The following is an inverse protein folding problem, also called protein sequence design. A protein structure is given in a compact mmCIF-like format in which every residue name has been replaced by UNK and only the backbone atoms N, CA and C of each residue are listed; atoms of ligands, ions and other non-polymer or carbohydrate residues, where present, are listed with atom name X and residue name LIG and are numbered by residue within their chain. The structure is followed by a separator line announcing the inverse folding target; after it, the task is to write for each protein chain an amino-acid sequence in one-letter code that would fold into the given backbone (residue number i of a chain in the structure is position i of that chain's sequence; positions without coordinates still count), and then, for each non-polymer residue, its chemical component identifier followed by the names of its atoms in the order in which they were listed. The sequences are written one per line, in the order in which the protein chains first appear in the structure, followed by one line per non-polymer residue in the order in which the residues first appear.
data_IF_422996022798
#
_entry.id   IF_422996022798
#
_cell.length_a   1.000
_cell.length_b   1.000
_cell.length_c   1.000
_cell.angle_alpha   90.00
_cell.angle_beta   90.00
_cell.angle_gamma   90.00
#
_symmetry.space_group_name_H-M   'P 1'
#
loop_
_entity.id
_entity.type
_entity.pdbx_description
1 polymer ?
#
# COMPACT_ATOMS: atom_id res chain seq x y z
N UNK A 1 -4.90 28.01 9.30
CA UNK A 1 -3.76 27.39 8.71
C UNK A 1 -3.38 25.87 8.83
N UNK A 2 -3.03 25.44 7.95
CA UNK A 2 -3.22 24.18 7.84
C UNK A 2 -1.31 23.93 8.48
N UNK A 3 -1.57 22.56 9.08
CA UNK A 3 -0.20 21.85 9.45
C UNK A 3 1.09 21.98 8.55
N UNK A 4 2.34 22.43 7.81
CA UNK A 4 3.19 22.35 6.91
C UNK A 4 3.29 20.82 7.00
N UNK A 5 3.80 20.02 6.06
CA UNK A 5 4.28 18.50 5.61
C UNK A 5 5.83 18.50 6.51
N UNK A 6 6.12 18.03 7.13
CA UNK A 6 7.71 17.62 7.77
C UNK A 6 8.24 15.99 7.47
N UNK A 7 8.77 15.86 6.57
CA UNK A 7 9.21 14.46 6.67
C UNK A 7 10.79 14.39 7.61
N UNK A 8 10.52 13.40 8.50
CA UNK A 8 11.79 13.21 9.63
C UNK A 8 11.51 11.74 9.41
N UNK A 9 12.72 11.15 10.02
CA UNK A 9 13.12 9.64 9.92
C UNK A 9 12.87 9.33 11.20
N UNK A 10 12.08 7.64 11.00
CA UNK A 10 11.26 7.18 11.64
C UNK A 10 12.20 5.64 12.67
N UNK A 11 12.22 5.86 13.84
CA UNK A 11 12.76 5.35 14.77
C UNK A 11 13.18 3.94 14.27
N UNK A 12 12.23 3.19 13.79
CA UNK A 12 12.02 1.88 13.06
C UNK A 12 12.40 2.11 12.25
N UNK A 13 13.29 2.56 11.35
CA UNK A 13 13.75 2.56 10.30
C UNK A 13 15.20 2.19 10.78
N UNK A 14 15.90 2.94 11.89
CA UNK A 14 17.36 3.11 12.48
C UNK A 14 17.84 1.68 13.20
N UNK A 15 16.26 1.04 13.91
CA UNK A 15 16.26 -0.10 14.58
C UNK A 15 16.40 -1.53 13.80
N UNK A 16 17.58 -2.49 14.62
CA UNK A 16 18.20 -3.63 14.15
C UNK A 16 16.58 -4.20 14.20
N UNK A 17 16.81 -5.04 13.07
CA UNK A 17 15.25 -6.06 12.76
C UNK A 17 14.82 -7.09 14.13
N UNK A 18 15.62 -7.07 14.91
CA UNK A 18 15.78 -8.23 16.14
C UNK A 18 15.65 -7.50 17.55
N UNK A 19 15.96 -6.33 17.24
CA UNK A 19 15.71 -5.69 18.45
C UNK A 19 13.81 -5.42 19.11
N UNK A 20 13.86 -5.94 20.13
CA UNK A 20 12.83 -6.09 20.94
C UNK A 20 11.62 -5.02 21.04
N UNK A 21 11.93 -3.70 20.73
CA UNK A 21 11.15 -2.41 20.61
C UNK A 21 10.90 -2.71 18.98
N UNK A 22 11.86 -2.58 18.34
CA UNK A 22 11.13 -2.81 16.54
C UNK A 22 10.23 -3.79 16.77
N UNK A 23 10.66 -5.34 16.98
CA UNK A 23 9.52 -6.32 16.69
C UNK A 23 8.11 -6.26 17.90
N UNK A 24 8.02 -5.52 18.74
CA UNK A 24 7.03 -4.74 19.07
C UNK A 24 6.43 -3.33 18.36
N UNK A 25 7.33 -2.96 17.96
CA UNK A 25 6.85 -1.87 17.27
C UNK A 25 5.93 -2.25 15.90
N UNK A 26 6.51 -3.06 15.26
CA UNK A 26 6.28 -4.12 13.82
C UNK A 26 4.51 -4.51 14.23
N UNK A 27 4.27 -5.02 15.41
CA UNK A 27 3.10 -5.61 15.64
C UNK A 27 1.56 -4.40 16.04
N UNK A 28 2.51 -3.47 16.26
CA UNK A 28 1.57 -1.98 16.84
C UNK A 28 1.20 -1.56 15.57
N UNK A 29 2.02 -1.27 14.62
CA UNK A 29 1.74 -1.00 13.43
C UNK A 29 0.92 -1.84 12.68
N UNK A 30 0.55 -3.66 13.08
CA UNK A 30 -0.62 -4.19 12.38
C UNK A 30 -2.07 -3.95 13.03
N UNK A 31 -1.73 -3.46 14.06
CA UNK A 31 -2.88 -3.10 15.49
C UNK A 31 -3.78 -1.91 14.68
N UNK A 32 -2.86 -0.31 14.11
CA UNK A 32 -3.15 0.91 13.74
C UNK A 32 -3.44 0.47 12.32
N UNK A 33 -2.67 0.33 11.47
CA UNK A 33 -3.42 -0.45 10.15
C UNK A 33 -4.90 -1.09 9.97
N UNK A 34 -5.09 -2.02 11.15
CA UNK A 34 -6.39 -2.31 11.04
C UNK A 34 -7.26 -1.31 11.89
N UNK A 35 -7.21 -0.24 12.79
CA UNK A 35 -7.84 0.59 13.29
C UNK A 35 -8.14 1.44 12.14
N UNK A 36 -7.22 2.09 11.45
CA UNK A 36 -7.17 2.49 9.96
C UNK A 36 -8.10 2.16 9.33
N UNK A 37 -8.13 1.35 8.30
CA UNK A 37 -9.15 0.46 8.19
C UNK A 37 -8.24 0.75 6.33
N UNK A 38 -7.32 0.42 6.55
CA UNK A 38 -6.67 1.00 5.20
C UNK A 38 -6.46 -0.34 4.19
N UNK A 39 -6.65 -1.42 4.13
CA UNK A 39 -7.16 -2.50 3.52
C UNK A 39 -8.23 -2.52 2.96
N UNK A 40 -9.12 -2.36 3.47
CA UNK A 40 -10.46 -2.21 3.15
C UNK A 40 -10.80 -1.30 2.48
N UNK A 41 -10.36 0.42 2.40
CA UNK A 41 -10.35 1.00 1.66
C UNK A 41 -9.17 1.06 0.14
N UNK A 42 -8.19 0.46 0.37
CA UNK A 42 -8.00 -0.12 -0.60
C UNK A 42 -8.04 -0.86 -1.75
N UNK A 43 -9.00 -1.93 -1.06
CA UNK A 43 -9.81 -2.84 -1.80
C UNK A 43 -10.91 -2.65 -2.12
N UNK A 44 -11.17 -1.49 -1.86
CA UNK A 44 -12.46 -0.52 -2.26
C UNK A 44 -12.13 -0.01 -3.84
N UNK A 45 -10.84 0.60 -3.91
CA UNK A 45 -10.32 1.50 -4.68
C UNK A 45 -9.60 0.88 -5.73
N UNK A 46 -8.89 -0.20 -5.57
CA UNK A 46 -8.72 -1.82 -6.67
C UNK A 46 -9.81 -2.21 -7.59
N UNK A 47 -11.05 -2.24 -6.60
CA UNK A 47 -12.33 -2.38 -7.45
C UNK A 47 -13.06 -1.71 -8.04
N UNK A 48 -12.82 -0.52 -7.93
CA UNK A 48 -13.17 0.83 -8.92
C UNK A 48 -12.13 1.25 -10.03
N UNK A 49 -11.37 1.38 -9.89
CA UNK A 49 -10.02 1.25 -10.74
C UNK A 49 -9.94 0.09 -11.75
N UNK A 50 -9.80 -1.07 -11.27
CA UNK A 50 -9.37 -2.10 -12.31
C UNK A 50 -10.86 -2.16 -12.84
N UNK A 51 -11.88 -2.13 -12.64
CA UNK A 51 -13.53 -2.50 -13.23
C UNK A 51 -13.39 -4.28 -13.04
N UNK A 52 -13.86 -4.77 -14.02
CA UNK A 52 -14.15 -5.92 -13.85
C UNK A 52 -12.74 -7.11 -13.58
N UNK A 53 -11.75 -6.71 -13.75
CA UNK A 53 -10.51 -7.33 -13.51
C UNK A 53 -9.86 -8.04 -11.90
N UNK A 54 -10.57 -6.81 -11.36
CA UNK A 54 -9.81 -7.44 -9.60
C UNK A 54 -11.31 -7.21 -8.80
N UNK A 55 -12.21 -8.70 -9.58
CA UNK A 55 -13.51 -8.97 -8.68
C UNK A 55 -13.36 -10.44 -8.23
N UNK A 56 -14.12 -10.65 -7.54
CA UNK A 56 -14.55 -11.73 -6.52
C UNK A 56 -15.34 -12.55 -8.34
N UNK A 57 -14.39 -13.93 -8.17
CA UNK A 57 -15.24 -14.74 -9.35
C UNK A 57 -16.40 -15.07 -9.01
N UNK A 58 -17.44 -15.81 -9.99
CA UNK A 58 -18.70 -16.35 -9.37
C UNK A 58 -18.27 -17.67 -8.87
N UNK A 59 -19.41 -17.68 -7.34
CA UNK A 59 -18.47 -18.36 -6.84
C UNK A 59 -18.39 -20.57 -7.61
N UNK A 60 -19.29 -20.62 -8.48
CA UNK A 60 -19.22 -21.75 -9.07
C UNK A 60 -17.94 -21.49 -9.97
N UNK A 61 -17.14 -20.50 -10.66
CA UNK A 61 -15.79 -20.80 -11.13
C UNK A 61 -14.82 -20.94 -10.16
N UNK A 62 -14.69 -20.64 -9.12
CA UNK A 62 -13.90 -21.11 -7.83
C UNK A 62 -13.34 -22.26 -7.79
N UNK A 63 -14.81 -22.84 -7.97
CA UNK A 63 -14.58 -24.50 -7.38
C UNK A 63 -14.08 -24.99 -8.98
N UNK A 64 -14.46 -24.60 -9.61
CA UNK A 64 -13.82 -25.10 -11.28
C UNK A 64 -12.45 -25.47 -11.75
N UNK A 65 -12.10 -23.90 -11.36
CA UNK A 65 -10.50 -23.85 -11.91
C UNK A 65 -9.50 -24.61 -11.20
N UNK A 66 -9.87 -25.89 -10.83
CA UNK A 66 -9.06 -27.02 -10.71
C UNK A 66 -8.98 -27.64 -11.99
N UNK A 67 -9.29 -27.57 -12.97
CA UNK A 67 -9.69 -28.27 -14.42
C UNK A 67 -8.55 -27.46 -15.06
N UNK A 68 -7.35 -27.86 -16.04
CA UNK A 68 -6.56 -27.56 -17.02
C UNK A 68 -7.16 -26.71 -18.20
N UNK A 69 -7.96 -26.01 -18.23
CA UNK A 69 -9.02 -25.17 -19.20
C UNK A 69 -8.22 -23.90 -18.76
N UNK A 70 -7.93 -23.23 -18.11
CA UNK A 70 -7.91 -21.73 -17.17
C UNK A 70 -6.61 -21.73 -17.17
N UNK A 71 -5.50 -21.73 -18.04
CA UNK A 71 -4.38 -21.40 -17.56
C UNK A 71 -4.20 -19.66 -18.64
N UNK A 72 -4.70 -19.95 -19.45
CA UNK A 72 -4.70 -18.52 -20.30
C UNK A 72 -4.97 -17.77 -20.29
N UNK A 73 -5.64 -17.44 -19.21
CA UNK A 73 -5.97 -16.69 -18.57
C UNK A 73 -5.18 -15.26 -17.94
N UNK A 74 -4.85 -14.13 -18.22
CA UNK A 74 -3.83 -13.32 -17.93
C UNK A 74 -3.75 -12.95 -16.54
N UNK A 75 -3.41 -13.70 -15.50
CA UNK A 75 -3.45 -12.68 -14.09
C UNK A 75 -3.07 -11.59 -13.54
N UNK A 76 -4.34 -11.23 -12.91
CA UNK A 76 -3.88 -9.70 -12.31
C UNK A 76 -2.28 -9.36 -11.93
N UNK A 77 -1.80 -8.32 -12.62
CA UNK A 77 -0.81 -8.09 -12.17
C UNK A 77 -0.40 -6.98 -11.33
N UNK A 78 -0.39 -7.25 -9.22
CA UNK A 78 -0.53 -6.48 -8.31
C UNK A 78 0.67 -6.33 -7.65
N UNK A 79 1.44 -5.18 -7.70
CA UNK A 79 2.87 -4.52 -6.99
C UNK A 79 2.16 -3.85 -5.51
N UNK A 80 2.65 -4.56 -4.67
CA UNK A 80 3.20 -3.25 -3.39
C UNK A 80 4.21 -3.00 -3.10
N UNK A 81 4.75 -1.68 -3.09
CA UNK A 81 5.87 -0.89 -2.95
C UNK A 81 5.60 -0.77 -1.50
N UNK A 82 7.26 -0.93 -0.75
CA UNK A 82 7.16 -0.96 0.53
C UNK A 82 6.22 -1.59 1.32
N UNK A 83 6.59 -2.84 1.24
CA UNK A 83 5.87 -4.36 1.37
C UNK A 83 5.75 -4.90 2.68
N UNK A 84 6.90 -4.33 3.28
CA UNK A 84 7.71 -4.65 4.50
C UNK A 84 7.40 -6.62 4.49
N UNK A 85 7.03 -6.73 5.41
CA UNK A 85 6.33 -8.52 5.99
C UNK A 85 4.78 -8.88 4.72
N UNK A 86 4.88 -7.96 3.63
CA UNK A 86 3.30 -8.61 2.85
C UNK A 86 2.02 -8.37 3.54
N UNK A 87 2.16 -8.23 5.00
CA UNK A 87 0.58 -8.39 5.79
C UNK A 87 -0.27 -7.65 5.41
N UNK A 88 0.28 -6.50 4.97
CA UNK A 88 -1.14 -5.73 4.68
C UNK A 88 -1.19 -6.10 3.20
N UNK A 89 -0.82 -6.17 2.14
CA UNK A 89 -1.80 -7.04 0.75
C UNK A 89 -2.24 -8.48 1.00
N UNK A 90 -1.66 -8.68 2.10
CA UNK A 90 -3.11 -9.99 2.08
C UNK A 90 -3.76 -9.78 3.12
N UNK A 91 -3.86 -8.49 3.93
CA UNK A 91 -5.31 -7.78 4.42
C UNK A 91 -6.13 -7.69 3.30
N UNK A 92 -5.78 -6.92 2.21
CA UNK A 92 -5.98 -6.57 1.05
C UNK A 92 -7.24 -7.68 0.08
N UNK A 93 -6.48 -9.01 0.16
CA UNK A 93 -6.30 -9.90 -1.25
C UNK A 93 -7.17 -10.42 0.53
N UNK A 94 -7.53 -10.59 1.36
CA UNK A 94 -8.68 -11.02 2.11
C UNK A 94 -9.87 -9.90 2.18
N UNK A 95 -9.86 -8.71 1.84
CA UNK A 95 -10.65 -7.34 2.02
C UNK A 95 -11.82 -7.81 0.86
N UNK A 96 -10.87 -7.82 -0.29
CA UNK A 96 -11.12 -7.56 -1.85
C UNK A 96 -12.02 -8.73 -2.07
N UNK A 97 -11.77 -10.19 -1.49
CA UNK A 97 -12.45 -11.17 -2.20
C UNK A 97 -11.98 -11.32 -3.86
N UNK A 98 -11.00 -10.90 -3.90
CA UNK A 98 -10.51 -11.47 -5.61
C UNK A 98 -9.32 -12.43 -5.34
N UNK A 99 -9.26 -13.56 -6.35
CA UNK A 99 -8.29 -14.60 -6.77
C UNK A 99 -7.60 -14.23 -8.19
N UNK A 100 -6.92 -15.20 -8.52
CA UNK A 100 -5.72 -14.96 -10.23
C UNK A 100 -4.96 -13.71 -9.95
N UNK A 101 -4.69 -13.37 -8.72
CA UNK A 101 -3.45 -12.15 -8.91
C UNK A 101 -2.34 -12.88 -8.42
N UNK A 102 -1.46 -12.23 -9.26
CA UNK A 102 0.37 -12.75 -9.03
C UNK A 102 0.75 -10.98 -7.92
N UNK A 103 0.99 -11.30 -7.06
CA UNK A 103 0.96 -10.18 -6.18
C UNK A 103 2.99 -10.11 -5.83
N UNK A 104 3.39 -9.25 -6.40
CA UNK A 104 4.68 -8.76 -6.47
C UNK A 104 5.08 -7.92 -4.95
N UNK A 105 5.98 -8.12 -4.15
CA UNK A 105 5.66 -7.55 -2.88
C UNK A 105 7.40 -6.85 -3.11
N UNK A 106 7.31 -5.74 -3.08
CA UNK A 106 8.57 -5.00 -3.31
C UNK A 106 9.16 -4.38 -1.88
N UNK A 107 10.60 -4.54 -1.47
CA UNK A 107 11.09 -4.23 -0.24
C UNK A 107 12.63 -3.59 -0.36
N UNK A 108 12.74 -2.92 0.28
CA UNK A 108 14.40 -2.79 0.34
C UNK A 108 15.05 -4.43 1.35
N UNK A 109 14.42 -4.84 2.13
CA UNK A 109 14.87 -6.14 3.18
C UNK A 109 13.28 -7.24 2.14
N UNK A 110 13.79 -8.44 2.47
CA UNK A 110 12.57 -9.29 2.42
C UNK A 110 12.75 -10.01 3.22
N UNK A 111 11.62 -9.40 3.88
CA UNK A 111 10.99 -9.92 5.65
C UNK A 111 9.54 -10.45 4.75
N UNK A 112 9.18 -11.08 3.98
CA UNK A 112 7.99 -12.29 3.34
C UNK A 112 8.69 -13.36 4.19
N UNK A 113 7.49 -13.52 4.96
CA UNK A 113 7.71 -15.73 5.83
C UNK A 113 6.78 -16.52 4.59
N UNK A 114 7.92 -18.12 4.83
CA UNK A 114 6.89 -18.83 4.07
C UNK A 114 5.69 -19.03 4.51
N UNK A 115 5.21 -18.52 5.79
CA UNK A 115 3.97 -18.82 6.34
C UNK A 115 2.86 -17.13 5.68
N UNK A 116 3.55 -16.01 5.56
CA UNK A 116 2.74 -14.98 4.47
C UNK A 116 2.52 -15.61 3.15
N UNK A 117 3.91 -16.41 2.69
CA UNK A 117 3.25 -16.88 0.83
C UNK A 117 2.37 -17.89 1.04
N UNK A 118 2.52 -19.15 2.03
CA UNK A 118 1.15 -19.97 2.01
C UNK A 118 -0.07 -19.44 2.22
N UNK A 119 -0.57 -18.32 3.12
CA UNK A 119 -1.63 -17.51 3.14
C UNK A 119 -2.21 -16.53 2.17
N UNK A 120 -1.31 -16.36 1.02
CA UNK A 120 -1.65 -15.84 -0.42
C UNK A 120 -2.15 -17.26 -1.10
N UNK A 121 -1.34 -18.28 -0.93
CA UNK A 121 -1.56 -19.76 -1.72
C UNK A 121 -3.14 -20.01 -1.58
N UNK A 122 -3.57 -19.68 -0.72
CA UNK A 122 -4.88 -20.56 0.45
C UNK A 122 -5.94 -19.09 -0.58
N UNK A 123 -5.27 -18.30 -1.06
CA UNK A 123 -6.28 -17.22 -1.71
C UNK A 123 -6.77 -17.20 -3.42
N UNK A 124 -5.82 -18.44 -3.40
CA UNK A 124 -5.41 -18.58 -5.26
C UNK A 124 -4.70 -17.08 -5.86
N UNK A 125 -3.59 -16.74 -4.70
CA UNK A 125 -2.81 -15.69 -5.04
C UNK A 125 -1.61 -16.10 -5.34
N UNK A 126 -0.66 -15.64 -6.10
CA UNK A 126 1.16 -16.61 -5.76
C UNK A 126 1.35 -14.74 -5.86
N UNK A 127 2.05 -14.96 -4.62
CA UNK A 127 2.73 -13.89 -3.79
C UNK A 127 4.63 -14.13 -4.31
N UNK A 128 5.27 -13.04 -4.61
CA UNK A 128 6.91 -13.32 -4.70
C UNK A 128 7.75 -11.67 -3.94
N UNK A 129 8.47 -11.92 -2.65
CA UNK A 129 9.40 -10.86 -3.13
C UNK A 129 9.91 -10.71 -3.87
N UNK A 130 10.65 -9.30 -3.97
CA UNK A 130 11.51 -8.52 -4.81
C UNK A 130 12.37 -6.93 -3.65
N UNK A 131 13.52 -8.14 -3.26
CA UNK A 131 14.08 -7.05 -2.56
C UNK A 131 15.29 -6.10 -3.35
N UNK A 132 14.56 -4.82 -3.20
CA UNK A 132 15.14 -3.94 -4.54
C UNK A 132 14.62 -2.56 -3.50
N UNK A 133 15.70 -1.35 -3.97
CA UNK A 133 15.61 -0.29 -4.23
C UNK A 133 14.20 0.33 -4.82
N UNK A 134 13.05 0.66 -4.37
CA UNK A 134 11.66 0.91 -5.00
C UNK A 134 12.07 2.20 -6.73
N UNK A 135 12.94 3.05 -6.89
CA UNK A 135 13.03 3.44 -7.71
C UNK A 135 13.39 2.57 -8.92
N UNK A 136 14.72 1.98 -8.71
CA UNK A 136 15.26 0.76 -9.36
C UNK A 136 14.68 -0.15 -10.11
N UNK A 137 13.59 -0.49 -9.28
CA UNK A 137 12.63 -1.52 -9.12
C UNK A 137 11.60 -1.01 -10.39
N UNK A 138 11.45 0.13 -10.45
CA UNK A 138 9.93 1.08 -11.13
C UNK A 138 11.11 1.21 -12.76
N UNK A 139 11.90 1.42 -12.68
CA UNK A 139 12.32 2.16 -13.75
C UNK A 139 12.40 0.20 -14.71
N UNK A 140 13.01 -0.81 -14.16
CA UNK A 140 13.29 -1.86 -14.77
C UNK A 140 12.34 -2.77 -14.89
N UNK A 141 10.62 -2.66 -14.19
CA UNK A 141 9.64 -3.70 -14.14
C UNK A 141 9.17 -3.68 -15.20
N UNK A 142 8.26 -4.68 -15.92
CA UNK A 142 7.62 -4.52 -16.78
C UNK A 142 6.03 -3.63 -16.18
N UNK A 143 4.99 -3.37 -17.40
CA UNK A 143 3.87 -2.87 -17.47
C UNK A 143 3.05 -3.87 -16.17
N UNK A 144 2.49 -3.44 -15.66
CA UNK A 144 1.55 -3.85 -14.38
C UNK A 144 -0.08 -3.54 -14.32
N UNK A 145 -1.19 -4.12 -14.32
CA UNK A 145 -2.19 -3.89 -13.75
C UNK A 145 -2.50 -2.44 -12.46
N UNK A 146 -2.07 -2.99 -11.31
CA UNK A 146 -1.85 -1.97 -10.71
C UNK A 146 -0.61 -2.09 -9.50
N UNK A 147 0.14 -0.85 -9.33
CA UNK A 147 0.51 -0.29 -7.73
C UNK A 147 0.22 0.19 -6.64
N UNK A 148 -0.05 -0.76 -5.97
CA UNK A 148 -0.24 -0.09 -4.09
C UNK A 148 0.90 0.38 -3.47
N UNK A 149 0.62 1.22 -2.79
CA UNK A 149 1.42 1.74 -1.56
C UNK A 149 0.60 2.07 -0.20
N UNK A 150 1.13 1.29 1.05
CA UNK A 150 0.26 2.01 2.25
C UNK A 150 1.16 2.27 3.04
N UNK A 151 0.98 3.07 3.64
CA UNK A 151 1.94 3.82 4.74
C UNK A 151 3.95 3.96 4.08
N UNK A 152 3.84 4.27 2.86
CA UNK A 152 4.69 4.38 2.64
C UNK A 152 5.43 5.89 1.79
N UNK A 153 4.51 6.33 1.37
CA UNK A 153 4.97 7.58 0.07
C UNK A 153 5.52 8.60 1.16
N UNK A 154 4.83 9.29 2.53
CA UNK A 154 5.08 9.59 3.36
C UNK A 154 6.43 10.05 3.93
N UNK A 155 7.62 8.88 3.88
CA UNK A 155 9.03 8.92 3.71
C UNK A 155 9.87 9.88 3.13
N UNK A 156 9.00 9.97 1.81
CA UNK A 156 9.74 10.63 0.58
C UNK A 156 9.61 12.35 0.46
N UNK A 157 10.70 13.06 0.35
CA UNK A 157 10.46 14.50 0.15
C UNK A 157 10.06 15.01 -1.48
N UNK A 158 8.94 15.63 -1.63
CA UNK A 158 8.78 16.18 -2.66
C UNK A 158 9.11 16.08 -3.94
N UNK A 159 10.63 16.45 -4.00
CA UNK A 159 11.44 16.00 -5.58
C UNK A 159 11.65 14.48 -5.13
N UNK A 160 11.67 13.64 -4.87
CA UNK A 160 11.55 12.03 -4.48
C UNK A 160 10.24 11.66 -5.42
N UNK A 161 9.21 11.96 -4.41
CA UNK A 161 7.87 11.29 -4.39
C UNK A 161 7.60 11.83 -5.59
N UNK A 162 7.87 13.04 -6.15
CA UNK A 162 7.30 13.36 -8.01
C UNK A 162 8.06 12.19 -8.81
N UNK A 163 9.34 12.07 -8.62
CA UNK A 163 10.16 11.19 -9.01
C UNK A 163 9.33 9.59 -9.04
N UNK A 164 9.28 9.24 -8.15
CA UNK A 164 8.51 7.95 -8.12
C UNK A 164 6.86 7.77 -8.66
N UNK A 165 6.45 8.75 -8.11
CA UNK A 165 5.29 9.02 -9.07
C UNK A 165 4.88 8.96 -10.35
N UNK A 166 5.60 9.95 -11.10
CA UNK A 166 6.37 9.48 -12.63
C UNK A 166 6.94 8.23 -12.85
N UNK A 167 7.77 7.67 -12.22
CA UNK A 167 8.08 5.83 -12.71
C UNK A 167 6.83 5.26 -12.23
N UNK A 168 6.12 5.26 -11.53
CA UNK A 168 4.62 4.69 -11.12
C UNK A 168 3.87 4.83 -12.51
N UNK A 169 3.62 5.73 -12.61
CA UNK A 169 2.85 6.16 -13.51
C UNK A 169 3.05 5.18 -15.08
N UNK A 170 4.57 5.20 -15.62
CA UNK A 170 4.70 4.82 -16.21
C UNK A 170 4.42 3.22 -16.68
N UNK A 171 4.73 2.41 -15.32
CA UNK A 171 4.30 0.77 -15.14
C UNK A 171 2.80 0.74 -14.69
N UNK A 172 2.04 1.43 -13.91
CA UNK A 172 0.81 0.82 -13.64
C UNK A 172 -0.61 1.50 -14.36
N UNK A 173 -1.34 0.80 -14.61
CA UNK A 173 -2.98 0.98 -15.39
C UNK A 173 -3.58 1.47 -13.64
N UNK A 174 -3.44 1.38 -13.24
CA UNK A 174 -4.12 1.94 -11.47
C UNK A 174 -3.18 1.79 -10.68
N UNK A 175 -2.68 3.18 -9.78
CA UNK A 175 -2.38 2.97 -8.81
C UNK A 175 -3.19 3.89 -7.51
N UNK A 176 -2.85 2.84 -6.67
CA UNK A 176 -3.49 3.24 -5.14
C UNK A 176 -2.64 3.64 -4.12
N UNK A 177 -2.32 4.43 -3.59
CA UNK A 177 -1.84 5.08 -2.10
C UNK A 177 -3.26 5.30 -0.81
N UNK A 178 -2.69 5.16 0.14
CA UNK A 178 -2.84 5.01 0.96
C UNK A 178 -2.11 5.48 2.29
N UNK A 179 -2.21 6.71 2.89
CA UNK A 179 -1.16 7.61 3.73
C UNK A 179 -1.78 8.23 4.45
N UNK A 180 -1.20 8.63 5.52
CA UNK A 180 -1.78 9.06 6.89
C UNK A 180 -1.78 10.60 6.38
N UNK A 181 -3.31 10.71 7.03
CA UNK A 181 -3.54 11.88 6.48
C UNK A 181 -3.27 13.05 7.87
N UNK A 182 -2.57 14.15 7.52
CA UNK A 182 -2.12 15.09 8.28
C UNK A 182 -3.46 16.38 8.91
N UNK A 183 -4.00 15.74 9.95
CA UNK A 183 -4.59 16.63 10.27
C UNK A 183 -4.62 16.99 11.82
N UNK A 184 -4.77 18.24 12.20
CA UNK A 184 -4.85 18.17 14.03
C UNK A 184 -5.15 16.96 15.18
N UNK A 185 -6.53 16.44 14.56
CA UNK A 185 -6.91 14.86 14.76
C UNK A 185 -6.48 14.02 14.61
N UNK A 186 -5.94 13.67 13.72
CA UNK A 186 -4.83 12.72 13.66
C UNK A 186 -3.37 12.64 14.46
N UNK A 187 -3.21 13.72 14.49
CA UNK A 187 -2.13 14.02 15.16
C UNK A 187 -2.20 13.66 17.07
N UNK A 188 -3.10 14.24 17.06
CA UNK A 188 -4.33 14.10 18.41
C UNK A 188 -3.98 12.53 18.91
N UNK A 189 -4.90 11.72 18.09
CA UNK A 189 -4.61 10.38 17.98
C UNK A 189 -3.44 9.53 17.81
N UNK A 190 -2.40 9.90 17.35
CA UNK A 190 -0.73 9.16 17.39
C UNK A 190 -0.81 9.65 18.56
N UNK A 191 -0.31 10.82 19.56
CA UNK A 191 0.01 11.27 20.66
C UNK A 191 -0.92 10.37 21.58
N UNK A 192 -2.17 9.79 21.57
CA UNK A 192 -3.11 8.88 22.84
C UNK A 192 -2.60 7.71 22.25
N UNK A 193 -1.83 7.19 21.52
CA UNK A 193 -1.55 5.70 21.48
C UNK A 193 -0.58 4.43 22.48
N UNK A 194 -0.36 5.39 23.02
CA UNK A 194 0.36 5.55 24.26
C UNK A 194 -0.96 4.73 25.24
N UNK A 195 -1.85 5.08 25.39
CA UNK A 195 -3.43 4.39 26.08
C UNK A 195 -4.06 3.26 25.82
N UNK A 196 -3.43 2.86 24.84
CA UNK A 196 -3.66 1.67 24.11
C UNK A 196 -2.63 0.25 23.74
N UNK A 197 -1.65 0.70 24.85
CA UNK A 197 -0.10 -0.17 24.86
C UNK A 197 0.96 0.08 23.97
N UNK A 198 0.26 1.18 22.61
CA UNK A 198 1.81 0.85 21.96
C UNK A 198 3.26 1.73 22.85
N UNK A 199 4.12 1.35 22.17
CA UNK A 199 5.61 1.09 22.44
C UNK A 199 5.83 2.21 22.38
N UNK A 200 7.10 3.04 23.03
CA UNK A 200 7.77 4.39 22.60
C UNK A 200 8.46 4.99 20.66
N UNK A 201 8.73 3.81 20.49
CA UNK A 201 8.76 3.74 19.09
C UNK A 201 7.70 4.18 18.31
N UNK A 202 6.89 2.88 18.53
CA UNK A 202 5.12 3.25 17.17
C UNK A 202 4.81 4.41 17.55
N UNK A 203 5.00 5.24 18.74
CA UNK A 203 4.33 6.62 19.59
C UNK A 203 4.83 7.75 18.85
N UNK A 204 6.52 7.29 18.83
CA UNK A 204 6.96 8.24 17.89
C UNK A 204 6.81 8.78 16.24
N UNK A 205 7.11 7.50 15.75
CA UNK A 205 6.64 7.47 14.77
C UNK A 205 5.53 7.57 14.03
N UNK A 206 4.53 7.41 14.43
CA UNK A 206 3.22 7.69 14.11
C UNK A 206 2.45 9.42 14.62
N UNK A 207 3.60 9.94 14.91
CA UNK A 207 3.82 11.00 15.18
C UNK A 207 4.04 11.89 14.03
N UNK A 208 5.37 11.55 14.06
CA UNK A 208 6.68 11.96 12.60
C UNK A 208 5.62 11.18 11.31
N UNK A 209 4.99 10.33 10.99
CA UNK A 209 3.88 10.09 10.04
C UNK A 209 2.88 10.82 9.62
N UNK A 210 2.08 10.98 10.75
CA UNK A 210 1.43 12.31 10.30
C UNK A 210 1.64 13.70 10.01
N UNK A 211 2.72 13.86 10.67
CA UNK A 211 3.50 15.15 10.55
C UNK A 211 3.90 15.06 9.05
N UNK A 212 4.52 14.01 8.21
CA UNK A 212 4.93 13.60 6.99
C UNK A 212 3.45 13.51 6.11
N UNK A 213 2.21 12.64 6.73
CA UNK A 213 1.42 12.74 6.07
C UNK A 213 0.66 13.76 4.99
N UNK A 214 -0.18 13.37 4.33
CA UNK A 214 -0.86 14.15 3.19
C UNK A 214 -2.13 14.55 3.57
N UNK A 215 -2.51 15.52 2.55
CA UNK A 215 -3.99 16.02 2.96
C UNK A 215 -4.18 16.71 1.34
N UNK A 216 -5.65 17.40 1.27
CA UNK A 216 -5.98 18.10 0.09
C UNK A 216 -5.73 17.30 -1.27
N UNK A 217 -4.73 17.93 -2.22
CA UNK A 217 -4.40 17.16 -3.71
C UNK A 217 -3.00 17.32 -3.36
N UNK A 218 -2.18 16.73 -2.57
CA UNK A 218 -0.63 17.20 -2.27
C UNK A 218 -0.09 16.33 -3.13
N UNK A 219 -0.62 14.70 -3.59
CA UNK A 219 -0.42 13.76 -4.27
C UNK A 219 -0.65 13.99 -5.44
N UNK A 220 -1.87 14.31 -6.03
CA UNK A 220 -2.10 14.79 -7.42
C UNK A 220 -1.61 16.01 -7.98
N UNK A 221 -1.28 16.83 -7.01
CA UNK A 221 -0.07 18.03 -7.58
C UNK A 221 1.33 17.49 -8.27
N UNK A 222 1.64 16.31 -7.10
CA UNK A 222 2.81 15.39 -8.00
C UNK A 222 3.08 14.39 -9.28
N UNK A 223 1.31 14.37 -9.22
CA UNK A 223 1.39 13.13 -10.41
C UNK A 223 1.83 13.88 -12.10
N UNK A 224 1.68 13.29 -12.58
CA UNK A 224 2.31 13.75 -14.04
C UNK A 224 1.04 14.04 -14.59
N UNK A 225 1.57 15.48 -15.05
CA UNK A 225 0.28 16.01 -15.96
C UNK A 225 0.47 15.78 -17.22
N UNK A 226 0.07 14.94 -17.78
CA UNK A 226 -0.43 14.44 -19.20
C UNK A 226 -0.62 12.97 -19.21
N UNK A 227 -1.59 12.37 -20.48
CA UNK A 227 -2.27 10.85 -20.46
C UNK A 227 -3.41 10.90 -20.09
N UNK A 228 -4.22 9.75 -20.35
CA UNK A 228 -5.51 9.96 -20.01
C UNK A 228 -5.75 9.47 -18.32
N UNK A 229 -5.18 9.93 -17.81
CA UNK A 229 -5.45 9.56 -15.99
C UNK A 229 -7.15 10.14 -15.68
N UNK A 230 -7.55 9.42 -14.84
CA UNK A 230 -8.75 9.66 -13.38
C UNK A 230 -8.16 9.67 -12.48
N UNK A 231 -7.83 10.85 -12.12
CA UNK A 231 -7.29 10.74 -10.32
C UNK A 231 -8.38 11.05 -9.37
N UNK A 232 -8.43 10.44 -8.38
CA UNK A 232 -9.26 10.35 -6.72
C UNK A 232 -8.16 11.40 -5.91
N UNK A 233 -8.70 11.78 -4.57
CA UNK A 233 -7.68 12.13 -3.06
C UNK A 233 -8.15 12.90 -2.93
N UNK A 234 -8.06 12.59 -1.52
CA UNK A 234 -9.02 12.70 -0.14
C UNK A 234 -8.70 12.27 1.24
N UNK A 235 -9.02 12.72 2.15
CA UNK A 235 -9.57 11.78 3.01
C UNK A 235 -10.55 10.43 2.98
N UNK A 236 -10.16 9.90 3.82
CA UNK A 236 -10.96 8.60 3.96
C UNK A 236 -10.93 7.96 5.31
N UNK A 237 -12.19 8.13 6.23
CA UNK A 237 -12.10 8.11 7.77
C UNK A 237 -11.12 8.94 8.44
N UNK A 238 -10.76 8.59 9.67
CA UNK A 238 -10.20 9.76 10.36
C UNK A 238 -8.87 10.07 10.23
N UNK A 239 -8.04 8.75 9.62
CA UNK A 239 -6.94 8.77 9.77
C UNK A 239 -6.13 8.65 8.58
N UNK A 240 -6.59 8.52 7.73
CA UNK A 240 -6.32 7.69 6.24
C UNK A 240 -6.54 8.88 5.17
N UNK A 241 -5.19 9.02 4.41
CA UNK A 241 -5.57 9.88 3.07
C UNK A 241 -5.50 9.25 1.94
N UNK A 242 -5.97 9.23 0.73
CA UNK A 242 -5.81 7.91 -0.76
C UNK A 242 -5.94 8.96 -1.33
N UNK A 243 -5.73 8.27 -2.52
CA UNK A 243 -4.75 8.83 -3.49
C UNK A 243 -5.09 7.47 -4.72
N UNK A 244 -5.94 7.52 -5.83
CA UNK A 244 -5.82 6.95 -6.90
C UNK A 244 -5.93 7.42 -8.17
N UNK A 245 -5.24 7.21 -9.02
CA UNK A 245 -4.89 7.30 -10.22
C UNK A 245 -5.44 5.85 -11.19
N UNK A 246 -6.08 5.99 -11.78
CA UNK A 246 -6.65 5.03 -13.27
C UNK A 246 -6.61 5.65 -14.90
N UNK A 247 -5.68 4.87 -15.57
CA UNK A 247 -5.41 5.52 -16.90
C UNK A 247 -7.04 4.99 -17.70
N UNK A 248 -7.51 5.97 -18.23
CA UNK A 248 -8.92 5.87 -18.90
C UNK A 248 -8.10 5.01 -20.06
N UNK A 249 -9.18 3.61 -20.44
CA UNK A 249 -9.33 2.94 -21.62
C UNK A 249 -9.86 4.04 -22.79
N UNK A 250 -9.31 4.06 -23.57
CA UNK A 250 -9.78 4.53 -24.67
C UNK A 250 -10.56 3.59 -25.32
#
# INVERSE_FOLDING_TARGET
MGMARRVEPEWLDDLPAHDPRALRSRRDLVRINALMGNAAIVAAELKVGSGTHFRRPDPDACTTAASNADRTRPHFQLAEIGAGDGGFLLRVARASGACDVDAILVDRKDAVTGATRAQFAARSWRARSVEADVFDWLRATPPLDAIVANLFLHHFEPARLAEMLALAAQRARLFVACEPRRSTFALNGARLLGLVGCNDVSRHDAVVSVRAGFRDGEISALWPKGGAWSVREGARGLFSHVFAACRSTR
#
